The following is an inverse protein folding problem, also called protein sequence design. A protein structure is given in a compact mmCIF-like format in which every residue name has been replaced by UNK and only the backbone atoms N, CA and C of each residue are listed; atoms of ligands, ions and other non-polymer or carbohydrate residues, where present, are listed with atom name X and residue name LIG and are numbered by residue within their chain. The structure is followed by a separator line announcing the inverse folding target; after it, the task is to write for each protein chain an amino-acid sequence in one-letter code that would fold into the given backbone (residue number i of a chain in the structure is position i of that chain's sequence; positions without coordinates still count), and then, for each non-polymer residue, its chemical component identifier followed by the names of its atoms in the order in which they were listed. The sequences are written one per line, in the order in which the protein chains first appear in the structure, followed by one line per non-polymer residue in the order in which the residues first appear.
data_IF_555370467112
#
_entry.id   IF_555370467112
#
_cell.length_a   1.000
_cell.length_b   1.000
_cell.length_c   1.000
_cell.angle_alpha   90.00
_cell.angle_beta   90.00
_cell.angle_gamma   90.00
#
_symmetry.space_group_name_H-M   'P 1'
#
loop_
_entity.id
_entity.type
_entity.pdbx_description
1 polymer ?
#
# COMPACT_ATOMS: atom_id res chain seq x y z
N UNK A 1 17.68 24.82 6.99
CA UNK A 1 17.19 24.58 5.05
C UNK A 1 18.26 24.25 4.49
N UNK A 2 17.64 23.08 3.81
CA UNK A 2 18.19 22.13 2.85
C UNK A 2 18.03 23.07 1.59
N UNK A 3 18.93 22.80 0.47
CA UNK A 3 18.69 23.25 -0.68
C UNK A 3 17.50 23.52 -1.13
N UNK A 4 16.79 24.43 -1.67
CA UNK A 4 15.84 24.98 -2.54
C UNK A 4 16.35 23.83 -4.02
N UNK A 5 17.68 23.36 -4.86
CA UNK A 5 17.68 23.04 -5.93
C UNK A 5 17.41 21.53 -5.70
N UNK A 6 17.14 21.00 -4.83
CA UNK A 6 17.35 19.56 -4.48
C UNK A 6 15.22 18.85 -4.76
N UNK A 7 14.28 19.96 -4.01
CA UNK A 7 13.30 19.88 -3.95
C UNK A 7 12.51 21.83 -4.14
N UNK A 8 11.40 21.72 -5.06
CA UNK A 8 10.99 23.29 -5.31
C UNK A 8 9.83 23.29 -4.26
N UNK A 9 9.42 22.00 -3.80
CA UNK A 9 7.63 22.01 -3.38
C UNK A 9 7.89 21.84 -1.65
N UNK A 10 8.52 20.74 -1.43
CA UNK A 10 8.92 20.57 -0.18
C UNK A 10 9.38 21.59 0.96
N UNK A 11 8.66 21.41 2.10
CA UNK A 11 9.04 21.87 3.15
C UNK A 11 9.97 21.92 3.92
N UNK A 12 11.03 22.60 5.06
CA UNK A 12 12.20 22.24 5.52
C UNK A 12 12.03 21.10 6.41
N UNK A 13 10.43 21.07 6.88
CA UNK A 13 10.23 19.65 7.75
C UNK A 13 10.10 18.60 7.12
N UNK A 14 9.60 18.67 6.23
CA UNK A 14 9.80 16.88 5.03
C UNK A 14 10.84 16.71 4.81
N UNK A 15 11.82 17.39 4.84
CA UNK A 15 13.65 16.45 4.36
C UNK A 15 14.47 16.08 5.26
N UNK A 16 13.47 16.60 6.71
CA UNK A 16 14.20 15.45 8.06
C UNK A 16 13.28 13.95 8.02
N UNK A 17 14.07 13.57 7.73
CA UNK A 17 12.94 12.15 7.91
C UNK A 17 13.77 11.11 8.91
N UNK A 18 13.20 10.29 9.93
CA UNK A 18 13.28 9.51 10.52
C UNK A 18 13.08 8.05 10.21
N UNK A 19 13.65 6.86 9.78
CA UNK A 19 12.99 5.55 10.04
C UNK A 19 14.00 4.58 11.43
N UNK A 20 12.71 3.97 11.59
CA UNK A 20 13.54 3.00 12.91
C UNK A 20 12.75 1.96 12.94
N UNK A 21 12.74 1.24 13.52
CA UNK A 21 12.15 -0.57 14.34
C UNK A 21 11.43 -0.18 15.47
N UNK A 22 10.21 0.34 15.72
CA UNK A 22 9.10 -0.51 17.31
C UNK A 22 9.73 -1.23 18.01
N UNK A 23 10.32 -1.57 19.21
CA UNK A 23 10.95 -2.62 20.05
C UNK A 23 9.49 -3.40 20.33
N UNK A 24 8.49 -3.24 20.35
CA UNK A 24 7.45 -3.77 21.03
C UNK A 24 6.83 -4.55 20.42
N UNK A 25 6.71 -4.23 18.47
CA UNK A 25 5.69 -4.87 17.77
C UNK A 25 6.55 -5.42 16.53
N UNK A 26 7.51 -4.75 16.78
CA UNK A 26 9.21 -4.86 15.35
C UNK A 26 8.81 -4.49 14.26
N UNK A 27 7.50 -3.32 13.96
CA UNK A 27 7.31 -2.73 12.56
C UNK A 27 8.66 -1.61 12.56
N UNK A 28 8.61 -1.63 11.47
CA UNK A 28 9.76 -0.63 10.95
C UNK A 28 8.67 0.88 10.42
N UNK A 29 9.24 1.59 10.95
CA UNK A 29 7.76 2.87 10.90
C UNK A 29 8.73 4.00 10.60
N UNK A 30 8.23 5.06 9.99
CA UNK A 30 9.36 6.39 9.51
C UNK A 30 8.38 7.40 8.69
N UNK A 31 9.07 8.43 8.57
CA UNK A 31 8.45 10.02 7.68
C UNK A 31 7.99 10.71 8.80
N UNK A 32 7.29 11.48 8.75
CA UNK A 32 6.57 12.75 9.11
C UNK A 32 5.10 12.86 8.31
N UNK A 33 4.41 13.96 8.58
CA UNK A 33 3.28 14.34 8.14
C UNK A 33 3.80 15.26 7.01
N UNK A 34 4.94 15.88 6.89
CA UNK A 34 5.39 16.40 5.40
C UNK A 34 6.31 15.77 4.55
N UNK A 35 6.56 14.47 4.64
CA UNK A 35 7.01 13.63 3.66
C UNK A 35 6.58 12.66 2.72
N UNK A 36 6.47 12.10 2.10
CA UNK A 36 6.30 11.24 1.06
C UNK A 36 7.38 9.90 0.66
N UNK A 37 7.03 9.37 1.52
CA UNK A 37 8.20 8.00 1.85
C UNK A 37 7.93 6.62 1.26
N UNK A 38 6.25 7.01 0.55
CA UNK A 38 6.00 6.04 0.35
C UNK A 38 5.58 5.97 -1.55
N UNK A 39 5.13 4.91 -2.30
CA UNK A 39 4.70 5.27 -3.82
C UNK A 39 3.81 6.16 -3.82
N UNK A 40 2.83 6.40 -2.81
CA UNK A 40 1.55 7.16 -2.87
C UNK A 40 2.08 8.71 -2.27
N UNK A 41 3.07 9.27 -3.73
CA UNK A 41 3.83 10.01 -2.92
C UNK A 41 3.72 11.88 -3.70
N UNK A 42 2.59 11.89 -4.18
CA UNK A 42 2.30 13.26 -4.15
C UNK A 42 2.81 14.53 -3.58
N UNK A 43 3.57 15.18 -3.60
CA UNK A 43 3.72 16.40 -2.97
C UNK A 43 2.73 17.84 -3.72
N UNK A 44 2.18 17.99 -2.83
CA UNK A 44 1.37 19.67 -3.36
C UNK A 44 2.25 20.58 -4.13
N UNK A 45 1.78 21.47 -4.64
CA UNK A 45 2.49 22.41 -5.36
C UNK A 45 1.49 23.66 -5.81
N UNK A 46 -0.03 23.60 -5.83
CA UNK A 46 -0.62 24.91 -5.88
C UNK A 46 -0.33 25.86 -4.57
N UNK A 47 -0.22 26.85 -4.84
CA UNK A 47 -0.03 28.01 -4.37
C UNK A 47 -1.18 28.82 -4.36
N UNK A 48 -2.04 28.39 -5.13
CA UNK A 48 -3.80 28.76 -5.39
C UNK A 48 -4.56 28.42 -4.81
N UNK A 49 -4.64 27.09 -4.37
CA UNK A 49 -5.10 26.42 -3.79
C UNK A 49 -4.45 26.04 -2.28
N UNK A 50 -4.02 26.47 -1.94
CA UNK A 50 -2.73 26.50 -0.67
C UNK A 50 -2.31 25.32 -0.42
N UNK A 51 -2.65 24.58 -1.47
CA UNK A 51 -1.36 23.26 -1.03
C UNK A 51 -0.18 22.73 -1.16
N UNK A 52 0.21 23.93 -1.29
CA UNK A 52 1.94 23.90 -1.82
C UNK A 52 2.59 23.20 -0.73
N UNK A 53 3.72 22.56 -1.07
CA UNK A 53 4.39 21.35 0.24
C UNK A 53 3.95 20.77 1.41
N UNK A 54 2.82 20.41 1.31
CA UNK A 54 1.79 19.82 1.58
C UNK A 54 1.70 18.35 1.08
N UNK A 55 2.00 17.15 1.19
CA UNK A 55 1.60 15.98 0.70
C UNK A 55 0.38 15.47 1.07
N UNK A 56 0.12 14.63 -0.61
CA UNK A 56 -1.37 14.03 -0.06
C UNK A 56 -1.85 13.52 -0.14
N UNK A 57 -0.77 12.54 0.33
CA UNK A 57 -0.79 11.11 1.04
C UNK A 57 0.20 10.83 1.82
N UNK A 58 0.58 11.34 2.86
CA UNK A 58 1.50 10.92 3.82
C UNK A 58 1.09 9.75 4.69
N UNK A 59 2.04 8.97 4.14
CA UNK A 59 2.03 7.35 4.89
C UNK A 59 3.24 7.06 5.57
N UNK A 60 3.63 8.24 6.65
CA UNK A 60 4.01 8.12 8.11
C UNK A 60 3.50 7.06 8.65
N UNK A 61 4.47 6.54 10.16
CA UNK A 61 4.06 5.50 10.57
C UNK A 61 4.68 4.60 10.06
N UNK A 62 3.66 3.38 10.25
CA UNK A 62 3.76 2.35 10.02
C UNK A 62 3.37 1.98 8.86
N UNK A 63 3.93 1.57 7.46
CA UNK A 63 3.05 1.19 5.84
C UNK A 63 3.09 0.17 6.01
N UNK A 64 1.86 -0.42 5.71
CA UNK A 64 1.56 -2.14 5.84
C UNK A 64 2.08 -2.53 4.43
N UNK A 65 2.83 -2.37 3.41
CA UNK A 65 3.31 -2.97 2.47
C UNK A 65 4.94 -2.78 2.93
N UNK A 66 5.63 -1.84 3.68
CA UNK A 66 7.04 -1.65 4.29
C UNK A 66 6.38 -2.81 5.32
N UNK A 67 5.71 -3.13 6.18
CA UNK A 67 5.54 -3.88 7.42
C UNK A 67 5.62 -5.27 6.80
N UNK A 68 5.22 -5.74 5.57
CA UNK A 68 4.91 -6.83 4.81
C UNK A 68 6.43 -7.49 4.54
N UNK A 69 7.22 -6.20 3.68
CA UNK A 69 8.37 -6.47 3.22
C UNK A 69 9.56 -7.17 4.40
N UNK A 70 9.07 -5.97 5.08
CA UNK A 70 10.37 -6.29 5.95
C UNK A 70 10.04 -7.46 7.03
N UNK A 71 8.66 -8.05 7.19
CA UNK A 71 8.71 -9.79 7.95
C UNK A 71 9.23 -10.92 6.70
N UNK A 72 9.15 -10.62 5.22
CA UNK A 72 9.16 -11.83 4.50
C UNK A 72 11.25 -11.54 4.61
N UNK A 73 11.76 -10.25 4.52
CA UNK A 73 13.03 -9.97 4.40
C UNK A 73 13.56 -10.75 5.75
N UNK A 74 12.98 -10.74 7.07
CA UNK A 74 13.42 -10.92 8.15
C UNK A 74 13.44 -12.63 8.08
N UNK A 75 12.56 -13.09 7.96
CA UNK A 75 12.21 -14.77 7.69
C UNK A 75 13.21 -15.06 6.65
N UNK A 76 13.39 -14.76 5.85
CA UNK A 76 14.44 -14.53 4.94
C UNK A 76 15.71 -15.08 5.35
N UNK A 77 16.03 -13.63 6.25
CA UNK A 77 17.57 -13.97 6.77
C UNK A 77 17.36 -15.27 7.85
N UNK A 78 16.26 -15.46 8.62
CA UNK A 78 16.53 -16.70 9.54
C UNK A 78 16.85 -17.89 8.80
N UNK A 79 15.78 -18.14 7.51
CA UNK A 79 16.12 -19.54 6.62
C UNK A 79 17.39 -19.26 6.42
N UNK A 80 17.81 -18.15 5.37
CA UNK A 80 19.64 -18.86 5.06
C UNK A 80 20.33 -19.00 6.26
N UNK A 81 20.33 -17.94 7.51
CA UNK A 81 21.25 -18.64 8.65
C UNK A 81 20.99 -20.27 8.93
N UNK A 82 19.65 -20.52 9.01
CA UNK A 82 19.72 -21.94 9.40
C UNK A 82 19.86 -23.18 8.25
N UNK A 83 20.10 -22.53 6.93
CA UNK A 83 21.04 -23.16 6.02
C UNK A 83 22.47 -22.83 6.07
N UNK A 84 22.97 -22.43 7.04
CA UNK A 84 24.31 -21.87 7.14
C UNK A 84 24.62 -20.77 5.49
N UNK A 85 23.66 -20.22 4.94
CA UNK A 85 23.84 -19.01 3.95
C UNK A 85 24.25 -18.06 4.34
N UNK A 86 23.77 -17.54 5.17
CA UNK A 86 23.95 -16.13 5.97
C UNK A 86 24.66 -16.58 7.20
N UNK A 87 25.57 -15.94 7.62
CA UNK A 87 26.19 -15.69 8.70
C UNK A 87 25.85 -15.53 10.26
N UNK A 88 24.67 -14.66 10.07
CA UNK A 88 24.29 -13.38 11.46
C UNK A 88 23.34 -13.95 11.50
N UNK A 89 23.00 -13.86 12.85
CA UNK A 89 21.91 -14.51 13.37
C UNK A 89 20.97 -13.18 14.04
N UNK A 90 21.67 -12.06 14.32
CA UNK A 90 21.60 -10.65 15.08
C UNK A 90 22.51 -10.00 14.27
N UNK A 91 21.57 -8.33 14.50
CA UNK A 91 22.48 -7.24 14.37
C UNK A 91 22.63 -6.86 16.23
N UNK A 92 23.94 -5.79 15.73
CA UNK A 92 23.85 -5.14 16.99
C UNK A 92 23.13 -3.77 16.68
N UNK A 93 22.83 -3.19 17.47
CA UNK A 93 22.26 -1.96 17.78
C UNK A 93 22.68 -0.90 19.27
N UNK A 94 22.96 0.54 18.94
CA UNK A 94 23.20 0.98 19.58
C UNK A 94 22.39 1.97 20.08
N UNK A 95 21.49 1.93 21.54
CA UNK A 95 20.35 2.57 22.01
C UNK A 95 20.33 2.98 23.40
N UNK A 96 19.90 4.42 23.96
CA UNK A 96 20.71 5.02 24.99
C UNK A 96 21.99 4.78 25.71
N UNK A 97 23.22 4.82 24.65
CA UNK A 97 24.14 4.73 24.80
C UNK A 97 24.83 2.99 25.05
N UNK A 98 23.67 2.02 25.65
CA UNK A 98 23.83 0.90 25.41
C UNK A 98 23.79 0.05 24.13
N UNK A 99 25.23 -1.08 23.86
CA UNK A 99 25.14 -1.94 23.04
C UNK A 99 24.11 -3.02 23.02
N UNK A 100 22.84 -3.25 22.14
CA UNK A 100 22.13 -4.00 22.13
C UNK A 100 21.90 -5.08 21.02
N UNK A 101 21.83 -6.41 21.40
CA UNK A 101 21.88 -7.54 20.54
C UNK A 101 20.49 -7.36 19.58
N UNK A 102 20.44 -7.71 18.68
CA UNK A 102 18.81 -7.66 18.51
C UNK A 102 18.48 -9.34 17.21
N UNK A 103 17.79 -10.76 17.94
CA UNK A 103 18.09 -11.54 16.96
C UNK A 103 16.58 -11.25 15.43
N UNK A 104 17.38 -11.81 14.66
CA UNK A 104 16.41 -11.73 13.67
C UNK A 104 15.19 -12.71 13.86
N UNK A 105 15.37 -13.89 14.76
CA UNK A 105 14.12 -14.67 14.56
C UNK A 105 13.10 -14.17 15.95
N UNK A 106 13.86 -13.22 16.94
CA UNK A 106 13.35 -12.60 17.69
C UNK A 106 12.15 -11.33 16.96
N UNK A 107 13.15 -10.64 16.09
CA UNK A 107 12.19 -9.61 15.37
C UNK A 107 11.36 -10.11 14.48
N UNK A 108 11.17 -11.78 13.96
CA UNK A 108 10.55 -11.98 12.64
C UNK A 108 9.11 -12.46 13.81
N UNK A 109 9.55 -12.82 14.77
CA UNK A 109 8.90 -13.85 15.74
C UNK A 109 7.64 -12.05 16.28
N UNK A 110 8.50 -10.80 16.62
CA UNK A 110 7.10 -9.75 17.03
C UNK A 110 6.37 -9.19 15.80
N UNK A 111 7.37 -9.15 14.47
CA UNK A 111 6.02 -9.15 13.65
C UNK A 111 4.80 -9.60 13.70
N UNK A 112 5.04 -10.90 13.67
CA UNK A 112 4.05 -11.85 13.74
C UNK A 112 3.06 -12.11 14.30
N UNK A 113 3.23 -11.51 15.86
CA UNK A 113 2.78 -12.35 17.17
C UNK A 113 1.86 -10.23 17.20
N UNK A 114 1.84 -9.45 16.34
CA UNK A 114 1.49 -8.07 16.51
C UNK A 114 0.83 -7.34 15.13
N UNK A 115 1.54 -7.94 13.84
CA UNK A 115 0.73 -7.88 13.04
C UNK A 115 -0.78 -7.73 12.42
N UNK A 116 -1.09 -8.67 12.48
CA UNK A 116 -2.89 -8.64 12.33
C UNK A 116 -3.77 -8.38 13.98
N UNK A 117 -3.45 -8.01 14.71
CA UNK A 117 -4.16 -7.47 15.78
C UNK A 117 -3.60 -5.95 15.79
N UNK A 118 -3.00 -5.74 15.07
CA UNK A 118 -2.85 -3.90 15.03
C UNK A 118 -3.51 -3.35 13.89
N UNK A 119 -2.75 -4.50 12.58
CA UNK A 119 -3.38 -3.99 11.26
C UNK A 119 -5.04 -4.05 10.82
N UNK A 120 -5.75 -5.45 11.18
CA UNK A 120 -6.60 -5.70 11.00
C UNK A 120 -7.70 -4.58 11.73
N UNK A 121 -8.86 -4.25 11.09
CA UNK A 121 -9.97 -3.54 11.37
C UNK A 121 -11.33 -4.79 12.14
N UNK A 122 -11.48 -5.14 13.23
CA UNK A 122 -12.38 -6.11 13.85
C UNK A 122 -13.72 -5.62 13.52
N UNK A 123 -14.67 -6.49 13.54
CA UNK A 123 -16.70 -6.61 13.10
C UNK A 123 -16.82 -6.15 14.66
N UNK A 124 -16.06 -6.08 16.21
CA UNK A 124 -16.36 -6.15 17.26
C UNK A 124 -16.02 -4.75 17.80
N UNK A 125 -17.01 -3.60 17.58
CA UNK A 125 -16.77 -2.72 18.00
C UNK A 125 -15.81 -2.40 19.48
N UNK A 126 -16.07 -3.26 20.46
CA UNK A 126 -15.27 -3.56 21.52
C UNK A 126 -14.27 -3.95 21.17
N UNK A 127 -13.33 -4.47 20.21
CA UNK A 127 -12.19 -4.89 19.96
C UNK A 127 -11.13 -4.40 21.12
N UNK A 128 -10.26 -4.78 21.85
CA UNK A 128 -9.40 -3.70 22.78
C UNK A 128 -8.23 -3.80 21.99
N UNK A 129 -7.72 -3.96 21.04
CA UNK A 129 -6.69 -3.50 20.16
C UNK A 129 -6.88 -2.57 19.18
N UNK A 130 -8.07 -1.78 18.98
CA UNK A 130 -8.70 -0.77 18.46
C UNK A 130 -8.53 0.60 19.01
N UNK A 131 -7.82 1.51 18.90
CA UNK A 131 -7.43 2.97 19.40
C UNK A 131 -8.31 4.11 19.23
N UNK A 132 -8.78 3.78 17.94
CA UNK A 132 -9.88 4.96 17.77
C UNK A 132 -11.01 4.37 16.78
N UNK A 133 -11.72 4.27 17.23
CA UNK A 133 -13.07 2.99 16.93
C UNK A 133 -14.32 4.44 16.49
N UNK A 134 -13.50 5.58 17.00
CA UNK A 134 -14.43 6.86 16.50
C UNK A 134 -13.84 7.17 15.20
N UNK A 135 -12.61 6.50 14.45
CA UNK A 135 -12.52 7.05 13.01
C UNK A 135 -12.29 5.67 12.15
N UNK A 136 -13.15 5.09 12.78
CA UNK A 136 -12.75 3.26 11.96
C UNK A 136 -14.21 3.71 10.70
N UNK A 137 -14.36 3.44 9.70
CA UNK A 137 -15.73 4.16 8.76
C UNK A 137 -16.03 2.92 7.77
N UNK A 138 -14.55 1.64 7.61
CA UNK A 138 -15.07 0.28 7.65
C UNK A 138 -14.28 -1.06 8.85
N UNK A 139 -15.39 -1.72 8.14
CA UNK A 139 -14.84 -3.20 9.16
C UNK A 139 -14.66 -4.37 8.30
N UNK A 140 -13.54 -5.42 8.61
CA UNK A 140 -13.16 -6.29 8.05
C UNK A 140 -12.17 -6.16 7.13
N UNK A 141 -11.52 -5.03 7.18
CA UNK A 141 -9.97 -4.74 6.17
C UNK A 141 -9.14 -4.78 7.11
N UNK A 142 -7.80 -4.01 6.48
CA UNK A 142 -6.30 -4.01 6.87
C UNK A 142 -5.88 -2.30 6.72
N UNK A 143 -5.81 -1.74 7.83
CA UNK A 143 -5.32 -0.81 7.85
C UNK A 143 -4.58 -0.11 6.84
N UNK A 144 -4.85 0.48 6.55
CA UNK A 144 -3.19 1.26 5.18
C UNK A 144 -1.88 1.93 6.26
N UNK A 145 -2.11 2.38 6.99
CA UNK A 145 -1.07 2.51 7.92
C UNK A 145 -0.88 2.06 9.16
N UNK A 146 -0.48 2.23 10.65
CA UNK A 146 -0.40 2.14 12.14
C UNK A 146 0.71 3.47 12.47
N UNK A 147 -0.10 4.41 13.13
CA UNK A 147 0.58 5.19 13.94
C UNK A 147 1.04 6.16 12.65
N UNK A 148 0.50 6.72 11.66
CA UNK A 148 0.08 8.00 11.17
C UNK A 148 0.16 9.37 11.60
N UNK A 149 0.84 10.47 11.53
CA UNK A 149 0.65 11.67 12.16
C UNK A 149 -0.45 11.70 12.28
N UNK A 150 -1.15 11.61 11.17
CA UNK A 150 -2.74 12.10 11.21
C UNK A 150 -3.70 10.22 11.15
N UNK A 151 -4.17 10.52 12.48
CA UNK A 151 -4.42 9.17 12.39
C UNK A 151 -5.97 8.28 11.99
N UNK A 152 -6.70 9.26 11.51
CA UNK A 152 -7.66 8.72 10.46
C UNK A 152 -6.92 8.40 9.23
N UNK A 153 -5.99 8.68 8.49
CA UNK A 153 -4.71 7.98 7.27
C UNK A 153 -4.99 6.35 7.75
N UNK A 154 -4.87 5.81 8.91
CA UNK A 154 -4.64 4.61 9.16
C UNK A 154 -5.61 3.88 8.80
N UNK A 155 -6.94 4.35 8.72
CA UNK A 155 -8.39 3.66 8.69
C UNK A 155 -9.09 3.78 7.04
N UNK A 156 -7.93 4.45 6.53
CA UNK A 156 -8.50 4.17 5.07
C UNK A 156 -8.30 2.75 4.38
N UNK A 157 -9.40 2.46 3.40
CA UNK A 157 -9.37 1.07 2.97
C UNK A 157 -8.32 2.26 1.15
N UNK A 158 -7.49 1.16 1.18
CA UNK A 158 -6.55 1.50 0.07
C UNK A 158 -5.82 -0.11 -0.41
N UNK A 159 -5.30 0.16 -1.49
CA UNK A 159 -5.08 -1.50 -2.16
C UNK A 159 -3.60 -1.67 -1.74
N UNK A 160 -2.93 -1.19 -0.61
CA UNK A 160 -1.79 -1.28 -0.36
C UNK A 160 -1.29 -2.75 0.57
N UNK A 161 -1.99 -3.56 1.40
CA UNK A 161 -2.20 -4.47 1.98
C UNK A 161 -2.23 -5.89 1.44
N UNK A 162 -2.91 -5.73 0.13
CA UNK A 162 -2.49 -7.13 -0.55
C UNK A 162 -0.91 -7.18 -1.17
N UNK A 163 -0.25 -6.13 -0.93
CA UNK A 163 1.38 -6.54 -1.27
C UNK A 163 1.89 -7.12 0.14
N UNK A 164 1.42 -6.53 0.94
CA UNK A 164 1.91 -7.37 2.03
C UNK A 164 1.21 -9.00 2.44
N UNK A 165 0.60 -9.08 2.14
CA UNK A 165 -0.21 -10.40 1.72
C UNK A 165 0.34 -11.16 0.82
N UNK A 166 0.72 -10.35 -0.34
CA UNK A 166 1.70 -11.57 -1.25
C UNK A 166 3.44 -11.62 -0.45
N UNK A 167 3.78 -10.98 -0.22
CA UNK A 167 5.21 -10.92 0.54
C UNK A 167 5.15 -11.86 1.70
N UNK A 168 4.61 -11.61 2.59
CA UNK A 168 4.09 -12.09 4.01
C UNK A 168 2.58 -13.22 4.16
N UNK A 169 1.69 -14.23 3.48
CA UNK A 169 0.96 -14.09 3.39
C UNK A 169 0.37 -15.29 5.26
N UNK A 170 1.51 -14.92 6.12
CA UNK A 170 1.97 -15.89 6.96
C UNK A 170 1.13 -14.89 8.35
N UNK A 171 1.46 -13.59 7.64
CA UNK A 171 1.09 -12.51 8.84
C UNK A 171 -0.47 -12.52 9.02
N UNK A 172 -1.42 -13.32 8.19
CA UNK A 172 -2.65 -13.44 8.05
C UNK A 172 -3.45 -14.66 8.06
N UNK A 173 -4.70 -14.36 8.86
CA UNK A 173 -6.25 -15.55 9.21
C UNK A 173 -6.61 -15.49 8.05
N UNK A 174 -6.46 -16.52 7.40
CA UNK A 174 -7.09 -16.93 6.08
C UNK A 174 -8.43 -16.21 5.59
N UNK A 175 -9.83 -16.67 7.32
CA UNK A 175 -10.76 -15.98 6.93
C UNK A 175 -10.95 -14.49 6.60
N UNK A 176 -10.37 -13.76 7.42
CA UNK A 176 -10.07 -12.58 7.61
C UNK A 176 -9.48 -11.91 6.52
N UNK A 177 -7.96 -12.12 5.77
CA UNK A 177 -7.68 -11.88 4.30
C UNK A 177 -8.61 -12.11 3.50
N UNK A 178 -9.77 -13.26 3.23
CA UNK A 178 -10.51 -13.59 2.53
C UNK A 178 -11.58 -12.30 2.57
N UNK A 179 -11.86 -12.18 3.68
CA UNK A 179 -12.94 -11.06 3.88
C UNK A 179 -13.13 -9.85 3.06
N UNK A 180 -11.53 -9.10 4.11
CA UNK A 180 -10.83 -7.75 3.49
C UNK A 180 -10.58 -7.97 1.80
N UNK A 181 -10.04 -9.22 0.99
CA UNK A 181 -10.38 -9.39 -0.18
C UNK A 181 -11.39 -8.80 -1.07
N UNK A 182 -12.38 -9.61 -0.42
CA UNK A 182 -13.73 -9.42 -1.33
C UNK A 182 -14.54 -7.79 -1.03
N UNK A 183 -14.04 -7.22 0.06
CA UNK A 183 -14.28 -5.99 0.46
C UNK A 183 -13.46 -5.30 -0.57
N UNK A 184 -12.09 -5.09 -0.74
CA UNK A 184 -11.27 -4.75 -2.20
C UNK A 184 -11.79 -5.07 -3.47
N UNK A 185 -12.00 -5.79 -3.48
CA UNK A 185 -12.56 -6.35 -5.09
C UNK A 185 -13.96 -5.64 -5.39
N UNK A 186 -15.03 -5.31 -4.54
CA UNK A 186 -15.87 -5.03 -4.27
C UNK A 186 -15.53 -3.29 -4.78
N UNK A 187 -14.94 -2.67 -3.65
CA UNK A 187 -15.37 -1.35 -3.55
C UNK A 187 -13.08 -0.38 -4.59
N UNK A 188 -12.36 -1.08 -4.50
CA UNK A 188 -11.61 -0.55 -5.23
C UNK A 188 -11.05 -1.29 -6.92
N UNK A 189 -11.96 -2.07 -7.11
CA UNK A 189 -11.07 -2.96 -8.43
C UNK A 189 -12.12 -2.15 -9.41
N UNK A 190 -11.80 -1.37 -10.50
CA UNK A 190 -11.96 -0.84 -11.21
C UNK A 190 -11.79 -1.68 -12.93
N UNK A 191 -11.97 -1.05 -14.16
CA UNK A 191 -12.24 -1.65 -15.13
C UNK A 191 -10.57 -2.30 -15.54
N UNK A 192 -9.77 -1.66 -15.23
CA UNK A 192 -8.11 -1.81 -15.56
C UNK A 192 -7.29 -1.89 -14.33
N UNK A 193 -7.47 -0.74 -13.77
CA UNK A 193 -6.54 -0.32 -12.35
C UNK A 193 -7.51 -0.31 -10.86
N UNK A 194 -6.80 -0.25 -10.08
CA UNK A 194 -7.30 -0.13 -8.49
C UNK A 194 -7.42 1.20 -8.35
N UNK A 195 -8.36 1.61 -7.61
CA UNK A 195 -9.13 2.57 -6.95
C UNK A 195 -7.77 3.02 -5.90
N UNK A 196 -6.97 4.07 -5.80
CA UNK A 196 -6.12 4.68 -4.72
C UNK A 196 -6.70 4.60 -3.35
N UNK A 197 -7.89 4.99 -3.39
CA UNK A 197 -8.70 5.24 -2.01
C UNK A 197 -10.08 4.89 -2.57
N UNK A 198 -10.49 4.15 -1.28
CA UNK A 198 -12.37 3.71 -1.16
C UNK A 198 -13.47 4.95 -1.61
N UNK A 199 -14.30 4.83 -2.75
CA UNK A 199 -15.24 5.79 -2.94
C UNK A 199 -15.63 6.55 -2.07
N UNK A 200 -16.12 5.52 -1.11
CA UNK A 200 -17.09 6.22 0.25
C UNK A 200 -16.29 7.58 1.25
N UNK A 201 -15.22 7.25 0.89
CA UNK A 201 -14.14 8.18 1.66
C UNK A 201 -14.44 9.67 1.19
N UNK A 202 -14.20 10.52 2.64
CA UNK A 202 -14.61 12.35 2.42
C UNK A 202 -13.51 12.74 1.14
N UNK A 203 -11.91 11.99 0.91
CA UNK A 203 -11.47 12.96 0.04
C UNK A 203 -11.19 12.33 -1.04
N UNK A 204 -11.76 11.20 -1.71
CA UNK A 204 -11.80 10.23 -2.71
C UNK A 204 -12.11 11.61 -4.30
N UNK A 205 -11.23 11.18 -4.77
CA UNK A 205 -11.22 12.42 -5.83
C UNK A 205 -10.56 11.53 -7.71
N UNK A 206 -11.26 10.77 -8.06
CA UNK A 206 -10.65 9.66 -8.80
C UNK A 206 -10.69 10.39 -10.65
N UNK A 207 -10.57 11.54 -10.83
CA UNK A 207 -10.53 11.90 -11.92
C UNK A 207 -8.68 13.22 -11.60
N UNK A 208 -7.29 12.85 -12.10
CA UNK A 208 -6.34 12.86 -12.21
C UNK A 208 -6.11 14.30 -13.41
N UNK A 209 -5.82 15.61 -13.02
CA UNK A 209 -5.61 16.37 -13.72
C UNK A 209 -4.43 17.26 -12.88
N UNK A 210 -3.40 16.84 -13.66
CA UNK A 210 -1.95 17.65 -13.42
C UNK A 210 -1.86 19.37 -13.40
N UNK A 211 -2.52 19.81 -15.03
CA UNK A 211 -2.60 20.92 -15.46
C UNK A 211 -3.87 21.74 -14.66
N UNK A 212 -4.63 21.24 -14.00
CA UNK A 212 -5.88 21.97 -12.94
C UNK A 212 -5.12 23.27 -12.08
N UNK A 213 -5.35 23.97 -11.75
CA UNK A 213 -4.92 24.99 -11.12
C UNK A 213 -5.75 25.78 -10.60
N UNK A 214 -6.99 25.90 -10.00
CA UNK A 214 -8.00 26.38 -9.34
C UNK A 214 -7.41 26.52 -7.83
N UNK A 215 -9.15 26.99 -7.25
CA UNK A 215 -9.00 27.29 -5.73
C UNK A 215 -9.42 25.71 -4.55
N UNK A 216 -9.53 24.72 -5.70
CA UNK A 216 -9.65 23.10 -4.60
C UNK A 216 -8.63 22.50 -4.13
N UNK A 217 -8.08 22.63 -3.34
CA UNK A 217 -7.06 22.20 -2.47
C UNK A 217 -6.70 20.39 -3.01
N UNK A 218 -8.24 19.65 -2.95
CA UNK A 218 -7.66 18.39 -3.11
C UNK A 218 -7.91 18.14 -4.62
N UNK A 219 -7.30 18.47 -5.70
CA UNK A 219 -7.29 18.49 -6.76
C UNK A 219 -6.27 19.21 -7.80
N UNK A 220 -6.39 20.59 -7.04
CA UNK A 220 -5.23 21.48 -8.05
C UNK A 220 -3.95 20.86 -8.15
N UNK A 221 -2.82 20.94 -8.85
CA UNK A 221 -1.94 20.73 -9.93
C UNK A 221 -2.12 19.12 -9.20
N UNK A 222 -2.96 18.26 -9.29
CA UNK A 222 -3.02 16.58 -9.35
C UNK A 222 -2.42 16.06 -8.00
N UNK A 223 -3.05 17.41 -7.15
CA UNK A 223 -2.99 16.94 -5.74
C UNK A 223 -3.47 15.25 -5.51
N UNK A 224 -4.78 15.14 -6.36
CA UNK A 224 -5.46 13.93 -6.00
C UNK A 224 -4.90 12.35 -6.73
N UNK A 225 -3.46 12.28 -7.20
CA UNK A 225 -3.11 11.47 -7.71
C UNK A 225 -2.69 10.01 -6.99
N UNK A 226 -2.96 10.28 -5.71
CA UNK A 226 -3.31 8.68 -5.43
C UNK A 226 -4.52 8.79 -4.46
N UNK A 227 -5.65 9.80 -4.70
CA UNK A 227 -6.82 9.67 -3.52
C UNK A 227 -7.79 9.16 -4.78
N UNK A 228 -7.76 8.08 -5.30
CA UNK A 228 -9.43 7.98 -6.51
C UNK A 228 -8.83 7.43 -7.44
N UNK A 229 -7.60 8.04 -8.45
CA UNK A 229 -7.10 7.79 -9.49
C UNK A 229 -6.67 5.95 -9.59
N UNK A 230 -7.29 4.92 -10.38
CA UNK A 230 -7.16 3.69 -11.01
C UNK A 230 -6.00 3.04 -11.46
N UNK A 231 -5.10 2.86 -10.49
CA UNK A 231 -3.78 2.91 -10.67
C UNK A 231 -3.48 0.99 -11.14
N UNK A 232 -3.15 0.59 -12.04
CA UNK A 232 -2.37 -0.80 -12.59
C UNK A 232 -1.97 -1.63 -11.62
N UNK A 233 -0.67 -1.38 -11.28
CA UNK A 233 0.22 -2.24 -10.67
C UNK A 233 -0.60 -2.78 -9.73
N UNK A 234 -1.23 -2.47 -8.68
CA UNK A 234 -1.60 -2.79 -7.46
C UNK A 234 -2.73 -3.90 -7.84
N UNK A 235 -3.28 -4.03 -8.86
CA UNK A 235 -3.63 -5.17 -9.73
C UNK A 235 -3.22 -6.46 -9.54
N UNK A 236 -2.07 -6.12 -10.26
CA UNK A 236 -1.51 -8.01 -9.71
C UNK A 236 -1.35 -8.20 -8.49
N UNK A 237 -0.76 -7.71 -7.41
CA UNK A 237 -0.97 -7.94 -5.94
C UNK A 237 -2.14 -8.27 -5.51
N UNK A 238 -3.08 -7.70 -5.66
CA UNK A 238 -4.72 -8.06 -5.61
C UNK A 238 -5.16 -9.04 -6.28
N UNK A 239 -4.71 -9.62 -6.90
CA UNK A 239 -4.87 -10.58 -8.17
C UNK A 239 -4.15 -12.26 -7.24
N UNK A 240 -3.16 -11.62 -7.28
CA UNK A 240 -2.22 -12.96 -6.83
C UNK A 240 -2.48 -13.21 -5.43
N UNK A 241 -2.91 -12.12 -4.40
CA UNK A 241 -3.14 -12.29 -3.26
C UNK A 241 -4.99 -12.81 -3.19
N UNK A 242 -5.72 -12.89 -3.78
CA UNK A 242 -6.99 -13.97 -3.73
C UNK A 242 -6.74 -14.90 -4.33
N UNK A 243 -5.92 -14.88 -5.08
CA UNK A 243 -5.13 -16.33 -5.59
C UNK A 243 -5.41 -17.40 -4.66
N UNK A 244 -4.19 -16.55 -3.79
CA UNK A 244 -3.54 -17.57 -2.88
C UNK A 244 -4.32 -17.79 -1.23
N UNK A 245 -5.39 -16.63 -1.10
CA UNK A 245 -6.10 -16.99 0.02
C UNK A 245 -7.29 -18.07 -0.87
N UNK A 246 -7.66 -17.86 -1.41
CA UNK A 246 -8.79 -18.47 -2.47
C UNK A 246 -8.24 -20.45 -2.41
N UNK A 247 -7.04 -20.21 -2.61
CA UNK A 247 -6.73 -21.80 -3.01
C UNK A 247 -6.56 -22.07 -1.47
N UNK A 248 -7.04 -21.60 -0.28
CA UNK A 248 -6.89 -22.18 1.37
C UNK A 248 -8.25 -21.79 1.61
N UNK A 249 -9.49 -21.60 0.57
CA UNK A 249 -10.75 -21.55 1.00
C UNK A 249 -11.47 -22.54 0.24
N UNK A 250 -10.93 -23.51 -0.77
CA UNK A 250 -11.42 -24.32 -1.14
C UNK A 250 -11.11 -24.41 -2.46
N UNK A 251 -11.39 -25.61 -3.20
CA UNK A 251 -11.59 -25.74 -4.60
C UNK A 251 -12.86 -24.64 -5.48
N UNK A 252 -13.53 -24.53 -5.19
CA UNK A 252 -14.88 -23.78 -5.92
C UNK A 252 -14.77 -22.41 -5.31
N UNK A 253 -13.81 -21.88 -4.08
CA UNK A 253 -13.76 -20.58 -3.79
C UNK A 253 -12.34 -20.47 -4.83
N UNK A 254 -11.53 -21.17 -4.91
CA UNK A 254 -10.46 -21.04 -6.07
C UNK A 254 -10.60 -21.35 -7.86
N UNK A 255 -11.08 -21.71 -7.99
CA UNK A 255 -11.84 -22.00 -9.42
C UNK A 255 -12.91 -20.43 -9.20
N UNK A 256 -13.63 -20.51 -8.93
CA UNK A 256 -14.83 -18.55 -8.97
C UNK A 256 -13.46 -17.92 -9.19
N UNK A 257 -12.21 -17.78 -8.55
CA UNK A 257 -11.21 -16.65 -8.85
C UNK A 257 -10.40 -16.61 -9.62
N UNK A 258 -10.05 -17.89 -9.92
CA UNK A 258 -9.12 -18.17 -11.35
C UNK A 258 -10.11 -17.30 -12.56
N UNK A 259 -11.66 -17.39 -12.31
CA UNK A 259 -12.94 -17.11 -13.19
C UNK A 259 -12.39 -15.26 -13.41
N UNK A 260 -12.41 -14.87 -12.16
CA UNK A 260 -12.09 -13.18 -12.34
C UNK A 260 -10.94 -12.73 -12.50
N UNK A 261 -9.91 -13.87 -12.20
CA UNK A 261 -8.30 -12.99 -12.92
C UNK A 261 -8.27 -13.67 -14.00
N UNK A 262 -8.77 -13.84 -15.08
CA UNK A 262 -8.81 -14.72 -16.36
C UNK A 262 -10.00 -13.23 -17.13
N UNK A 263 -11.10 -12.97 -16.17
CA UNK A 263 -11.43 -11.79 -16.79
C UNK A 263 -11.17 -10.24 -17.01
N UNK A 264 -10.71 -10.56 -15.65
CA UNK A 264 -9.40 -9.12 -15.43
C UNK A 264 -8.44 -9.00 -16.33
N UNK A 265 -7.95 -9.97 -16.61
CA UNK A 265 -6.93 -10.16 -17.78
C UNK A 265 -6.71 -9.78 -18.96
N UNK A 266 -8.73 -10.36 -19.24
CA UNK A 266 -8.96 -10.18 -20.99
C UNK A 266 -9.07 -8.61 -21.02
N UNK A 267 -9.44 -7.86 -20.11
CA UNK A 267 -9.47 -6.31 -20.57
C UNK A 267 -8.25 -5.81 -20.44
N UNK A 268 -7.10 -6.53 -19.30
CA UNK A 268 -5.74 -5.93 -19.92
C UNK A 268 -4.98 -6.26 -21.56
N UNK A 269 -5.35 -7.62 -22.29
CA UNK A 269 -4.79 -7.51 -23.14
C UNK A 269 -5.79 -7.18 -24.24
N UNK A 270 -7.39 -6.90 -23.83
CA UNK A 270 -7.91 -5.98 -24.91
C UNK A 270 -7.42 -4.34 -24.99
N UNK A 271 -6.76 -3.78 -23.84
CA UNK A 271 -6.57 -3.01 -23.86
C UNK A 271 -4.98 -2.91 -24.45
N UNK A 272 -4.31 -3.69 -24.10
CA UNK A 272 -3.03 -3.59 -24.70
C UNK A 272 -2.78 -3.86 -26.27
N UNK A 273 -3.81 -4.23 -27.13
CA UNK A 273 -4.35 -4.81 -28.16
C UNK A 273 -4.45 -3.96 -29.68
N UNK A 274 -5.38 -2.81 -28.34
CA UNK A 274 -6.05 -1.47 -29.32
C UNK A 274 -5.16 -0.24 -28.92
N UNK A 275 -3.70 -0.45 -27.84
CA UNK A 275 -3.35 0.33 -27.21
C UNK A 275 -1.79 0.68 -28.43
N UNK A 276 -1.59 2.13 -29.11
CA UNK A 276 -0.88 2.19 -29.87
C UNK A 276 0.89 1.68 -29.37
N UNK A 277 0.79 1.57 -28.24
CA UNK A 277 1.87 1.54 -27.27
C UNK A 277 2.21 -0.20 -27.24
N UNK A 278 1.09 -0.72 -27.49
CA UNK A 278 1.39 -2.12 -27.08
C UNK A 278 1.51 -2.27 -25.49
N UNK A 279 0.82 -1.31 -24.49
CA UNK A 279 1.64 -1.23 -22.84
C UNK A 279 0.21 -0.98 -22.54
N UNK A 280 0.12 -1.37 -21.07
CA UNK A 280 -0.44 -1.10 -20.09
C UNK A 280 -0.30 0.29 -19.42
N UNK A 281 -1.14 1.08 -19.08
CA UNK A 281 -0.94 2.39 -18.79
C UNK A 281 -0.51 2.57 -17.03
N UNK A 282 -0.13 3.84 -16.82
CA UNK A 282 0.37 3.87 -14.99
C UNK A 282 -0.70 3.56 -14.41
N UNK A 283 -1.91 4.79 -15.10
CA UNK A 283 -3.24 4.57 -14.11
C UNK A 283 -4.34 5.08 -15.43
N UNK A 284 -5.83 5.09 -14.56
CA UNK A 284 -6.26 5.79 -15.40
C UNK A 284 -7.20 6.73 -14.41
N UNK A 285 -8.35 7.31 -14.85
CA UNK A 285 -9.10 8.01 -14.29
C UNK A 285 -10.52 7.29 -13.90
N UNK A 286 -10.99 7.59 -13.28
CA UNK A 286 -12.20 7.25 -12.26
C UNK A 286 -13.49 6.26 -13.55
N UNK A 287 -13.46 4.40 -12.81
CA UNK A 287 -14.21 3.90 -14.48
C UNK A 287 -13.53 3.39 -15.12
N UNK A 288 -11.89 3.71 -15.10
CA UNK A 288 -11.37 3.40 -16.40
C UNK A 288 -11.19 4.56 -17.29
N UNK A 289 -11.89 5.70 -17.29
CA UNK A 289 -11.82 6.75 -18.08
C UNK A 289 -9.69 7.04 -18.67
N UNK A 290 -10.24 7.32 -19.70
CA UNK A 290 -8.53 7.81 -20.24
C UNK A 290 -7.88 8.99 -19.30
N UNK A 291 -6.48 8.84 -18.94
CA UNK A 291 -6.14 9.99 -17.92
C UNK A 291 -4.75 10.40 -19.44
N UNK A 292 -4.90 11.98 -19.66
CA UNK A 292 -3.96 12.39 -20.91
C UNK A 292 -2.40 12.64 -19.71
N UNK A 293 -2.16 12.50 -18.36
CA UNK A 293 -1.11 12.68 -17.96
C UNK A 293 -0.51 11.59 -17.36
N UNK A 294 -1.19 10.23 -17.51
CA UNK A 294 -0.89 9.01 -17.28
C UNK A 294 0.43 8.33 -18.45
N UNK A 295 1.56 7.75 -17.72
CA UNK A 295 2.19 7.09 -18.93
C UNK A 295 1.81 5.93 -19.70
N UNK A 296 1.36 5.92 -20.55
CA UNK A 296 0.74 4.72 -21.42
C UNK A 296 1.18 3.84 -21.62
N UNK A 297 2.41 3.52 -21.48
CA UNK A 297 3.13 2.01 -21.11
C UNK A 297 4.08 2.22 -20.34
N UNK A 298 3.97 1.58 -18.89
CA UNK A 298 4.58 1.70 -17.44
C UNK A 298 5.16 0.13 -17.20
N UNK A 299 6.39 0.04 -16.82
CA UNK A 299 6.70 -0.78 -16.48
C UNK A 299 6.55 -1.94 -15.40
N UNK A 300 5.71 -1.40 -14.10
CA UNK A 300 5.27 -2.01 -13.09
C UNK A 300 3.74 -2.42 -13.44
N UNK A 301 3.26 -1.99 -14.44
CA UNK A 301 1.59 -2.27 -14.72
C UNK A 301 2.06 -3.81 -15.22
N UNK A 302 3.10 -3.70 -16.20
CA UNK A 302 2.60 -4.43 -17.30
C UNK A 302 3.70 -6.12 -16.41
N UNK A 303 4.70 -5.71 -15.66
CA UNK A 303 5.54 -6.50 -14.47
C UNK A 303 4.45 -7.18 -13.70
N UNK A 304 3.61 -6.49 -12.52
CA UNK A 304 2.93 -7.48 -11.82
C UNK A 304 1.63 -8.25 -12.11
N UNK A 305 1.61 -7.86 -13.65
CA UNK A 305 0.29 -8.82 -14.54
C UNK A 305 0.90 -10.26 -14.82
N UNK A 306 2.34 -9.83 -15.75
CA UNK A 306 3.37 -11.23 -15.62
C UNK A 306 3.30 -12.01 -14.78
N UNK A 307 3.15 -11.48 -13.47
CA UNK A 307 3.45 -12.22 -12.20
C UNK A 307 2.39 -12.93 -11.97
N UNK A 308 0.96 -12.31 -11.99
CA UNK A 308 0.01 -13.12 -11.95
C UNK A 308 -0.39 -14.28 -13.15
N UNK A 309 0.14 -14.22 -13.99
CA UNK A 309 0.28 -15.06 -15.14
C UNK A 309 1.66 -16.12 -14.61
N UNK A 310 2.44 -15.76 -14.17
CA UNK A 310 3.12 -16.99 -13.46
C UNK A 310 2.59 -18.01 -12.69
N UNK A 311 1.90 -16.90 -12.01
CA UNK A 311 1.10 -17.83 -10.36
C UNK A 311 0.19 -18.81 -10.73
N UNK A 312 -0.64 -18.68 -11.95
CA UNK A 312 -1.68 -19.24 -12.30
C UNK A 312 -1.42 -20.61 -12.94
#
# INVERSE_FOLDING_TARGET
MQDPQIDRNMRDEGFNVEAKVNPDTGFVYGGNRFNCGTWMDKMGESERARNKGIPATPRDGSAVEIVGLSKSTVRWLCELHKKGLFPYAALTIQRGGKQLSVSYEDWNRKIQSNFEKVFYVSHDPKDPNEKHPDLVHKRGIYKDSFGASSPWCDYQLRANFPIAMVVAPELFTVQRAWEALEIVEKKLLGPLGMKTLDPDDMVYCGVYDNALDNDNYNVAKGFNYHQGPEWLWPVGYFLRAKMYFAKKMGKETYEKTVYLVKNVLSRHYVHLERSSWKGLPELTNENGQYCPFSCESQAWSIATILEVLHDL
#
